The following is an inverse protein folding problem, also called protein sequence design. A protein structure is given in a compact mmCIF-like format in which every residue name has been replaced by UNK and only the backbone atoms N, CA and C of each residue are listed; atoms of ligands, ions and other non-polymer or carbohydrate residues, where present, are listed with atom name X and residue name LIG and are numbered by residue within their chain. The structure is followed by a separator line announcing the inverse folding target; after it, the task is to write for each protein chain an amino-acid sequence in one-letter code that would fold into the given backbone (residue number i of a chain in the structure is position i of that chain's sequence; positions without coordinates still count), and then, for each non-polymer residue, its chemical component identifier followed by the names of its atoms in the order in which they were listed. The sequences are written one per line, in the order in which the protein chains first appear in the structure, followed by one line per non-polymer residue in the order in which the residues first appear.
data_IF_795993313768
#
_entry.id   IF_795993313768
#
_cell.length_a   1.000
_cell.length_b   1.000
_cell.length_c   1.000
_cell.angle_alpha   90.00
_cell.angle_beta   90.00
_cell.angle_gamma   90.00
#
_symmetry.space_group_name_H-M   'P 1'
#
loop_
_entity.id
_entity.type
_entity.pdbx_description
1 polymer ?
#
# COMPACT_ATOMS: atom_id res chain seq x y z
N UNK A 1 -16.38 13.94 2.71
CA UNK A 1 -15.77 12.11 2.92
C UNK A 1 -14.09 12.50 2.34
N UNK A 2 -13.40 11.90 2.91
CA UNK A 2 -12.14 12.12 2.57
C UNK A 2 -11.84 11.30 1.54
N UNK A 3 -11.52 11.43 0.00
CA UNK A 3 -11.17 10.79 -0.85
C UNK A 3 -9.66 10.27 -0.98
N UNK A 4 -8.65 10.79 -0.37
CA UNK A 4 -7.36 10.51 -0.12
C UNK A 4 -6.77 10.26 1.23
N UNK A 5 -5.91 9.14 0.67
CA UNK A 5 -4.84 8.67 2.24
C UNK A 5 -3.99 9.14 2.62
N UNK A 6 -3.87 9.25 3.89
CA UNK A 6 -3.54 10.20 4.49
C UNK A 6 -1.46 9.79 4.63
N UNK A 7 -0.65 10.55 4.81
CA UNK A 7 0.90 10.22 4.50
C UNK A 7 1.09 8.95 5.40
N UNK A 8 1.04 9.31 6.07
CA UNK A 8 1.07 7.63 6.94
C UNK A 8 0.81 6.15 6.66
N UNK A 9 -0.79 6.83 5.74
CA UNK A 9 -1.18 5.50 4.72
C UNK A 9 -0.54 5.30 3.34
N UNK A 10 0.33 6.03 3.33
CA UNK A 10 1.01 6.10 1.74
C UNK A 10 2.16 5.31 2.31
N UNK A 11 2.67 5.58 3.54
CA UNK A 11 3.93 5.03 3.96
C UNK A 11 3.81 3.71 4.70
N UNK A 12 2.82 3.06 4.51
CA UNK A 12 2.19 1.83 5.34
C UNK A 12 2.03 1.05 3.51
N UNK A 13 1.68 1.70 2.97
CA UNK A 13 1.44 0.98 1.49
C UNK A 13 2.91 0.85 0.60
N UNK A 14 4.00 1.95 0.69
CA UNK A 14 5.07 1.62 0.48
C UNK A 14 6.18 0.52 1.39
N UNK A 15 5.61 0.53 2.60
CA UNK A 15 6.19 -0.64 3.15
C UNK A 15 5.62 -1.95 2.94
N UNK A 16 4.93 -2.11 2.56
CA UNK A 16 3.94 -3.16 2.32
C UNK A 16 4.77 -4.09 1.26
N UNK A 17 5.70 -3.29 0.52
CA UNK A 17 6.26 -3.80 -0.90
C UNK A 17 7.28 -4.74 -0.17
N UNK A 18 8.05 -4.90 1.01
CA UNK A 18 8.83 -5.55 1.42
C UNK A 18 8.61 -6.55 2.18
N UNK A 19 6.89 -6.10 2.53
CA UNK A 19 6.33 -7.10 3.50
C UNK A 19 6.20 -9.04 3.24
N UNK A 20 6.81 -9.65 3.51
CA UNK A 20 6.62 -11.08 3.25
C UNK A 20 5.00 -11.11 3.82
N UNK A 21 4.56 -12.44 2.72
CA UNK A 21 3.45 -13.00 3.54
C UNK A 21 3.40 -13.63 4.55
N UNK A 22 4.68 -14.33 4.62
CA UNK A 22 5.18 -14.84 6.47
C UNK A 22 4.65 -13.58 7.70
N UNK A 23 4.90 -12.74 7.21
CA UNK A 23 4.72 -11.06 8.39
C UNK A 23 2.92 -10.90 8.58
N UNK A 24 2.35 -11.65 7.68
CA UNK A 24 0.80 -11.63 7.50
C UNK A 24 0.39 -12.60 8.67
N UNK A 25 1.03 -13.55 9.53
CA UNK A 25 0.69 -14.80 10.68
C UNK A 25 1.33 -13.79 11.77
N UNK A 26 1.47 -12.51 12.22
CA UNK A 26 2.17 -12.08 13.07
C UNK A 26 1.59 -10.87 13.48
N UNK A 27 0.04 -10.79 13.37
CA UNK A 27 -0.45 -9.53 13.44
C UNK A 27 0.48 -8.26 14.63
N UNK A 28 0.96 -8.81 15.72
CA UNK A 28 1.32 -8.03 16.52
C UNK A 28 2.94 -7.07 16.51
N UNK A 29 3.58 -8.10 15.73
CA UNK A 29 5.07 -7.58 15.28
C UNK A 29 4.77 -6.44 14.30
N UNK A 30 3.76 -6.05 13.51
CA UNK A 30 3.88 -5.04 12.22
C UNK A 30 3.44 -4.23 13.43
N UNK A 31 2.46 -4.12 14.11
CA UNK A 31 2.02 -2.68 14.92
C UNK A 31 3.00 -2.39 15.70
N UNK A 32 3.91 -3.30 16.30
CA UNK A 32 4.91 -2.72 17.34
C UNK A 32 6.13 -1.98 16.89
N UNK A 33 6.47 -2.45 15.42
CA UNK A 33 7.69 -2.35 14.20
C UNK A 33 7.15 -0.94 13.87
N UNK A 34 5.81 -0.54 13.54
CA UNK A 34 4.92 0.64 13.16
C UNK A 34 4.82 1.89 13.95
N UNK A 35 4.76 1.31 15.17
CA UNK A 35 4.80 2.18 16.45
C UNK A 35 6.24 2.95 16.90
N UNK A 36 7.18 1.96 16.42
CA UNK A 36 8.30 2.79 16.74
C UNK A 36 9.30 3.14 15.52
N UNK A 37 8.56 3.17 14.45
CA UNK A 37 9.21 3.90 12.94
C UNK A 37 8.30 5.68 13.20
N UNK A 38 6.95 5.45 13.68
CA UNK A 38 5.81 6.61 13.74
C UNK A 38 5.75 6.95 15.03
N UNK A 39 6.75 7.26 16.37
CA UNK A 39 6.60 7.46 17.59
C UNK A 39 6.70 8.88 17.78
N UNK A 40 6.40 9.77 17.03
CA UNK A 40 5.82 11.11 16.88
C UNK A 40 3.97 11.53 16.37
N UNK A 41 3.32 11.10 15.53
CA UNK A 41 2.04 11.38 15.57
C UNK A 41 1.44 10.47 15.86
N UNK A 42 0.23 11.00 17.03
CA UNK A 42 -0.66 9.71 17.35
C UNK A 42 -2.09 9.75 17.05
N UNK A 43 -2.61 9.45 16.23
CA UNK A 43 -4.15 8.69 15.71
C UNK A 43 -4.39 7.65 16.84
N UNK A 44 -5.56 7.51 17.13
CA UNK A 44 -5.86 6.56 18.56
C UNK A 44 -5.59 5.30 17.97
N UNK A 45 -4.87 4.69 18.99
CA UNK A 45 -3.82 3.61 18.93
C UNK A 45 -4.55 2.63 18.55
N UNK A 46 -5.70 2.01 18.83
CA UNK A 46 -6.82 0.57 18.39
C UNK A 46 -7.30 1.42 17.29
N UNK A 47 -7.56 2.12 16.87
CA UNK A 47 -8.65 2.30 15.63
C UNK A 47 -7.61 2.52 14.46
N UNK A 48 -6.32 2.82 14.73
CA UNK A 48 -5.48 3.63 13.86
C UNK A 48 -4.86 2.11 13.36
N UNK A 49 -4.53 1.32 14.51
CA UNK A 49 -3.74 -0.41 14.44
C UNK A 49 -4.93 -0.96 13.16
N UNK A 50 -6.19 -1.36 13.68
CA UNK A 50 -7.32 -2.22 13.02
C UNK A 50 -7.26 -1.33 11.14
N UNK A 51 -7.33 -0.38 11.30
CA UNK A 51 -7.20 0.28 10.04
C UNK A 51 -5.99 0.58 8.94
N UNK A 52 -5.24 0.13 9.75
CA UNK A 52 -3.68 0.41 8.99
C UNK A 52 -3.38 -1.18 8.87
N UNK A 53 -3.82 -2.09 9.79
CA UNK A 53 -3.89 -3.33 9.39
C UNK A 53 -4.40 -3.90 8.17
N UNK A 54 -5.78 -3.82 8.07
CA UNK A 54 -6.37 -3.76 6.75
C UNK A 54 -5.97 -3.48 5.78
N UNK A 55 -5.43 -2.06 5.44
CA UNK A 55 -4.24 -1.12 4.54
C UNK A 55 -3.29 -2.22 4.18
N UNK A 56 -2.69 -2.73 5.09
CA UNK A 56 -1.05 -3.47 5.23
C UNK A 56 -1.52 -4.78 4.65
N UNK A 57 -2.54 -5.64 4.78
CA UNK A 57 -3.02 -6.72 4.13
C UNK A 57 -3.29 -7.02 2.74
N UNK A 58 -4.20 -5.70 2.02
CA UNK A 58 -4.16 -5.09 1.16
C UNK A 58 -3.68 -4.71 0.36
N UNK A 59 -2.42 -4.14 0.50
CA UNK A 59 -1.36 -3.86 0.00
C UNK A 59 -0.55 -4.67 -0.28
N UNK A 60 -0.02 -5.91 0.73
CA UNK A 60 0.64 -6.96 0.28
C UNK A 60 0.46 -7.94 -0.74
N UNK A 61 -1.26 -8.24 -0.69
CA UNK A 61 -1.68 -8.86 -2.05
C UNK A 61 -1.62 -8.15 -2.88
N UNK A 62 -1.50 -6.79 -3.00
CA UNK A 62 -1.88 -6.00 -4.68
C UNK A 62 -0.28 -5.66 -4.82
N UNK A 63 0.92 -5.92 -3.99
CA UNK A 63 2.42 -5.82 -4.30
C UNK A 63 2.88 -7.71 -5.08
N UNK A 64 2.46 -8.55 -4.08
CA UNK A 64 2.54 -9.73 -4.53
C UNK A 64 1.80 -10.34 -6.02
N UNK A 65 0.27 -9.69 -5.79
CA UNK A 65 -0.74 -10.68 -6.59
C UNK A 65 -1.65 -9.80 -7.43
N UNK A 66 -0.69 -8.37 -7.83
CA UNK A 66 -1.75 -7.20 -8.32
C UNK A 66 -3.45 -7.03 -7.95
N UNK A 67 -4.01 -7.56 -8.80
CA UNK A 67 -5.60 -7.59 -8.30
C UNK A 67 -6.52 -8.66 -8.20
N UNK A 68 -5.75 -9.52 -7.78
CA UNK A 68 -6.46 -10.61 -7.22
C UNK A 68 -6.15 -10.21 -5.46
N UNK A 69 -7.02 -9.67 -5.18
CA UNK A 69 -7.67 -9.86 -3.66
C UNK A 69 -8.77 -10.50 -3.61
N UNK A 70 -9.10 -11.39 -2.33
CA UNK A 70 -9.83 -11.75 -1.97
C UNK A 70 -11.04 -10.90 -1.70
N UNK A 71 -12.40 -11.02 -1.80
CA UNK A 71 -13.14 -10.55 -1.69
C UNK A 71 -13.67 -10.34 0.12
N UNK A 72 -13.33 -10.97 0.55
CA UNK A 72 -12.97 -10.87 2.41
C UNK A 72 -12.11 -9.58 2.80
N UNK A 73 -10.59 -9.93 1.91
CA UNK A 73 -10.26 -8.71 2.56
C UNK A 73 -10.40 -7.25 2.29
N UNK A 74 -11.08 -7.29 1.08
CA UNK A 74 -12.04 -5.86 0.45
C UNK A 74 -13.10 -5.36 1.61
N UNK A 75 -14.07 -6.47 1.77
CA UNK A 75 -15.18 -6.11 2.83
C UNK A 75 -14.37 -5.82 4.60
N UNK A 76 -13.00 -6.07 4.64
CA UNK A 76 -12.46 -5.86 5.95
C UNK A 76 -11.71 -4.58 5.45
N UNK A 77 -11.65 -4.28 4.49
CA UNK A 77 -11.21 -2.78 4.03
C UNK A 77 -12.22 -1.63 3.91
N UNK A 78 -12.85 -1.89 3.54
CA UNK A 78 -14.21 -0.96 3.74
C UNK A 78 -15.11 -1.03 5.12
N UNK A 79 -14.62 -2.31 6.18
CA UNK A 79 -15.12 -2.53 7.45
C UNK A 79 -14.48 -1.75 8.12
N UNK A 80 -13.25 -1.41 7.82
CA UNK A 80 -12.28 -0.46 8.40
C UNK A 80 -12.27 1.32 8.19
N UNK A 81 -13.49 1.24 7.48
CA UNK A 81 -13.64 2.89 7.11
C UNK A 81 -12.94 3.32 5.73
N UNK A 82 -12.56 2.76 4.95
CA UNK A 82 -12.50 3.27 3.80
C UNK A 82 -13.17 2.90 2.70
N UNK A 83 -12.97 3.80 1.68
CA UNK A 83 -14.13 3.30 0.47
C UNK A 83 -13.11 2.79 -0.60
N UNK A 84 -13.93 1.95 -1.13
CA UNK A 84 -13.86 2.10 -2.64
C UNK A 84 -12.90 2.64 -3.72
N UNK A 85 -12.97 4.17 -3.62
CA UNK A 85 -12.42 4.85 -4.77
C UNK A 85 -10.78 5.07 -3.96
N UNK A 86 -10.51 5.05 -2.46
CA UNK A 86 -8.95 4.93 -1.80
C UNK A 86 -8.42 3.19 -2.23
N UNK A 87 -9.00 2.29 -2.55
CA UNK A 87 -8.65 0.70 -2.78
C UNK A 87 -7.78 1.51 -4.37
N UNK A 88 -9.46 1.77 -5.23
CA UNK A 88 -8.61 1.90 -6.49
C UNK A 88 -7.39 3.08 -6.81
N UNK A 89 -7.27 3.89 -5.79
CA UNK A 89 -5.75 5.13 -5.69
C UNK A 89 -4.72 4.07 -5.26
N UNK A 90 -4.90 3.20 -4.30
CA UNK A 90 -3.40 2.37 -3.66
C UNK A 90 -3.15 1.29 -5.25
N UNK A 91 -4.40 0.80 -5.81
CA UNK A 91 -3.97 -0.19 -6.66
C UNK A 91 -2.98 0.69 -7.97
N UNK A 92 -3.57 1.88 -8.20
CA UNK A 92 -2.84 2.37 -9.25
C UNK A 92 -1.45 3.09 -9.04
N UNK A 93 -1.59 3.42 -7.89
CA UNK A 93 0.02 3.80 -7.64
C UNK A 93 0.79 2.67 -7.18
N UNK A 94 0.13 1.58 -6.95
CA UNK A 94 1.39 0.33 -6.37
C UNK A 94 1.55 0.10 -8.07
N UNK A 95 0.89 0.02 -9.08
CA UNK A 95 1.16 -0.56 -10.65
C UNK A 95 1.67 0.64 -11.43
N UNK A 96 1.57 2.04 -10.62
CA UNK A 96 2.64 3.44 -11.17
C UNK A 96 3.87 3.01 -10.98
N UNK A 97 4.22 2.02 -9.09
CA UNK A 97 5.49 1.60 -9.16
C UNK A 97 5.99 0.97 -9.25
N UNK A 98 5.67 0.00 -10.02
CA UNK A 98 5.83 -1.13 -10.54
C UNK A 98 6.49 -1.07 -11.69
N UNK A 99 5.36 -0.17 -12.48
CA UNK A 99 6.26 -0.07 -13.67
C UNK A 99 7.17 0.75 -13.95
N UNK A 100 7.50 2.03 -12.93
CA UNK A 100 8.68 2.88 -12.73
C UNK A 100 9.93 1.65 -12.27
N UNK A 101 9.45 0.86 -11.48
CA UNK A 101 10.52 -0.31 -11.10
C UNK A 101 11.19 -1.12 -11.84
N UNK A 102 9.77 -1.28 -13.25
CA UNK A 102 10.58 -2.40 -14.24
C UNK A 102 11.31 -1.60 -15.41
N UNK A 103 10.84 -0.01 -15.76
CA UNK A 103 11.82 0.86 -16.51
C UNK A 103 13.31 1.31 -16.07
N UNK A 104 13.33 1.05 -14.37
CA UNK A 104 14.82 0.79 -13.86
C UNK A 104 15.13 -0.12 -14.38
N UNK A 105 14.84 -1.32 -14.00
CA UNK A 105 15.51 -2.79 -14.41
C UNK A 105 15.51 -3.17 -15.49
N UNK A 106 14.66 -2.46 -16.83
CA UNK A 106 14.70 -2.60 -18.02
C UNK A 106 14.93 -1.16 -18.37
N UNK A 107 16.75 -0.98 -17.91
CA UNK A 107 17.05 0.23 -19.03
C UNK A 107 16.61 0.19 -20.47
N UNK A 108 16.05 1.73 -20.95
CA UNK A 108 15.47 2.18 -22.31
C UNK A 108 17.14 1.46 -23.32
N UNK A 109 16.74 0.67 -23.88
CA UNK A 109 17.42 1.06 -25.35
C UNK A 109 17.01 2.19 -25.83
N UNK A 110 18.08 2.90 -26.43
CA UNK A 110 17.98 4.45 -26.87
C UNK A 110 17.03 4.07 -28.30
N UNK A 111 15.98 4.84 -28.52
CA UNK A 111 15.49 5.05 -29.78
C UNK A 111 13.99 4.70 -29.75
N UNK A 112 13.31 6.34 -29.56
CA UNK A 112 12.51 6.85 -30.55
C UNK A 112 12.19 8.56 -30.22
N UNK A 113 12.69 9.02 -31.30
CA UNK A 113 12.91 10.59 -30.93
C UNK A 113 11.83 10.92 -30.93
N UNK A 114 11.14 12.79 -30.29
CA UNK A 114 10.12 13.65 -30.54
C UNK A 114 11.22 14.63 -30.30
N UNK A 115 11.95 15.26 -31.60
CA UNK A 115 12.09 16.82 -31.64
C UNK A 115 10.97 17.45 -31.39
N UNK A 116 10.63 18.65 -31.09
CA UNK A 116 10.13 19.72 -31.22
C UNK A 116 10.80 20.97 -30.83
N UNK A 117 11.89 21.49 -31.60
CA UNK A 117 11.31 22.73 -31.99
C UNK A 117 10.70 23.85 -31.34
#
# INVERSE_FOLDING_TARGET
MNDQLSAIEWSVVALARGDRLSSLQAPGKFRAFLRRFLEGDRPSPAFADKRLEALRRVSVHAWHRGFAIPEAELDRFLNAGFSEQQFEAVISRIQRSKAQASCCKNGPQPGHVHALA
#
